data_IF_527737305385
#
_entry.id   IF_527737305385
#
_cell.length_a   1.000
_cell.length_b   1.000
_cell.length_c   1.000
_cell.angle_alpha   90.00
_cell.angle_beta   90.00
_cell.angle_gamma   90.00
#
_symmetry.space_group_name_H-M   'P 1'
#
loop_
_entity.id
_entity.type
_entity.pdbx_description
1 polymer ?
#
# COMPACT_ATOMS: atom_id res chain seq x y z
N UNK A 1 -1.24 32.92 6.13
CA UNK A 1 -2.81 33.26 7.38
C UNK A 1 -3.17 32.66 8.50
N UNK A 2 -3.31 33.12 9.49
CA UNK A 2 -3.42 32.80 10.79
C UNK A 2 -4.66 33.51 11.57
N UNK A 3 -5.61 32.66 12.21
CA UNK A 3 -6.33 33.06 12.85
C UNK A 3 -6.39 33.68 13.87
N UNK A 4 -7.25 34.73 14.08
CA UNK A 4 -7.00 35.21 15.20
C UNK A 4 -7.26 34.56 16.85
N UNK A 5 -8.08 33.66 17.10
CA UNK A 5 -8.48 33.08 17.52
C UNK A 5 -8.67 31.12 17.75
N UNK A 6 -9.04 30.44 18.48
CA UNK A 6 -9.29 29.54 18.16
C UNK A 6 -10.47 28.72 17.95
N UNK A 7 -10.54 27.56 17.39
CA UNK A 7 -12.18 27.52 16.82
C UNK A 7 -12.66 26.09 17.47
N UNK A 8 -13.94 26.60 17.55
CA UNK A 8 -14.69 25.40 18.80
C UNK A 8 -15.06 24.30 17.88
N UNK A 9 -15.13 22.94 17.57
CA UNK A 9 -15.89 21.99 17.08
C UNK A 9 -17.31 22.41 16.98
N UNK A 10 -17.87 22.61 15.53
CA UNK A 10 -19.32 22.42 14.61
C UNK A 10 -19.78 24.41 14.73
N UNK A 11 -18.78 25.09 15.12
CA UNK A 11 -18.45 26.13 14.99
C UNK A 11 -19.04 26.65 13.45
N UNK A 12 -19.63 27.35 13.18
CA UNK A 12 -20.04 28.02 11.40
C UNK A 12 -19.14 29.28 11.20
N UNK A 13 -17.98 29.22 10.05
CA UNK A 13 -17.25 29.66 9.54
C UNK A 13 -18.07 30.54 8.34
N UNK A 14 -17.88 31.71 8.59
CA UNK A 14 -18.31 32.52 7.10
C UNK A 14 -17.03 33.15 6.33
N UNK A 15 -16.93 32.75 5.06
CA UNK A 15 -15.78 33.20 4.10
C UNK A 15 -16.76 34.06 3.12
N UNK A 16 -16.19 35.34 3.23
CA UNK A 16 -16.95 35.93 2.78
C UNK A 16 -16.37 36.88 1.12
N UNK A 17 -16.67 37.16 -0.06
CA UNK A 17 -15.96 37.76 -0.69
C UNK A 17 -16.65 39.27 -0.66
N UNK A 18 -15.17 39.97 -0.44
CA UNK A 18 -15.32 41.13 -0.71
C UNK A 18 -14.80 42.32 -1.91
N UNK A 19 -14.99 43.19 -2.29
CA UNK A 19 -14.83 44.25 -3.77
C UNK A 19 -13.54 45.13 -2.92
N UNK A 20 -12.82 44.80 -3.90
CA UNK A 20 -11.74 46.27 -3.49
C UNK A 20 -12.07 47.59 -3.68
N UNK A 21 -11.98 48.20 -2.19
CA UNK A 21 -12.78 49.87 -2.72
C UNK A 21 -12.39 50.51 -1.49
N UNK A 22 -11.42 51.61 -1.11
CA UNK A 22 -10.81 51.97 -2.74
C UNK A 22 -9.68 50.90 -2.82
N UNK A 23 -9.24 51.00 -3.93
CA UNK A 23 -8.23 49.83 -5.18
C UNK A 23 -7.14 50.82 -4.47
N UNK A 24 -6.76 50.60 -3.07
CA UNK A 24 -5.76 50.57 -2.57
C UNK A 24 -4.35 48.86 -1.83
N UNK A 25 -4.90 47.79 -2.44
CA UNK A 25 -4.72 47.03 -1.79
C UNK A 25 -4.29 46.82 -0.01
N UNK A 26 -5.22 47.42 0.55
CA UNK A 26 -5.25 46.98 1.68
C UNK A 26 -6.89 46.77 2.23
N UNK A 27 -6.95 45.61 2.76
CA UNK A 27 -8.11 44.55 3.33
C UNK A 27 -8.77 45.55 4.93
N UNK A 28 -9.51 47.08 4.33
CA UNK A 28 -10.42 47.69 5.21
C UNK A 28 -11.97 47.35 6.24
N UNK A 29 -12.23 46.29 5.51
CA UNK A 29 -13.66 46.32 5.65
C UNK A 29 -14.03 46.38 7.24
N UNK A 30 -15.03 47.67 7.39
CA UNK A 30 -15.36 48.08 9.02
C UNK A 30 -17.16 47.82 8.55
N UNK A 31 -18.27 46.44 9.16
CA UNK A 31 -19.29 46.51 9.24
C UNK A 31 -20.13 47.37 9.94
N UNK A 32 -19.48 48.44 10.59
CA UNK A 32 -20.13 49.46 11.68
C UNK A 32 -20.11 51.02 10.43
N UNK A 33 -19.31 50.64 9.61
CA UNK A 33 -18.89 52.46 8.74
C UNK A 33 -20.07 52.45 8.04
N UNK A 34 -20.68 53.72 7.61
CA UNK A 34 -21.62 54.06 6.78
C UNK A 34 -21.56 53.73 5.02
N UNK A 35 -20.06 53.73 5.06
CA UNK A 35 -19.61 53.79 3.48
C UNK A 35 -18.22 52.74 4.35
N UNK A 36 -18.26 51.23 4.07
CA UNK A 36 -17.46 50.93 4.62
C UNK A 36 -16.95 50.35 2.94
N UNK A 37 -15.13 50.75 3.80
CA UNK A 37 -13.89 50.19 2.75
C UNK A 37 -13.99 48.87 2.68
N UNK A 38 -13.63 48.36 1.04
CA UNK A 38 -14.18 47.21 0.94
C UNK A 38 -15.00 46.70 1.17
N UNK A 39 -16.57 46.91 0.82
CA UNK A 39 -17.63 45.99 1.02
C UNK A 39 -17.75 45.04 0.62
N UNK A 40 -18.65 43.95 1.05
CA UNK A 40 -19.11 42.36 0.21
C UNK A 40 -19.40 42.60 -1.10
N UNK A 41 -18.98 41.56 -1.83
CA UNK A 41 -19.48 41.55 -3.30
C UNK A 41 -20.73 40.90 -3.28
N UNK A 42 -21.50 41.30 -4.23
CA UNK A 42 -23.19 40.95 -4.19
C UNK A 42 -23.26 40.26 -5.32
N UNK A 43 -24.36 39.60 -4.92
CA UNK A 43 -24.73 38.38 -6.35
C UNK A 43 -25.45 39.21 -7.24
N UNK A 44 -26.66 38.84 -7.87
CA UNK A 44 -27.28 39.06 -8.75
C UNK A 44 -28.76 38.69 -7.99
N UNK A 45 -28.97 38.84 -6.61
CA UNK A 45 -30.46 39.03 -6.41
C UNK A 45 -29.73 40.11 -5.26
N UNK A 46 -28.17 40.87 -5.13
CA UNK A 46 -27.95 41.84 -4.11
C UNK A 46 -27.46 40.79 -2.91
N UNK A 47 -27.46 39.86 -2.49
CA UNK A 47 -26.74 39.59 -1.44
C UNK A 47 -24.96 38.93 -1.11
N UNK A 48 -24.76 38.91 -0.35
CA UNK A 48 -23.07 39.02 -0.57
C UNK A 48 -23.15 37.77 -0.34
N UNK A 49 -21.83 37.61 -1.54
CA UNK A 49 -21.58 36.37 -1.65
C UNK A 49 -20.64 35.82 -0.73
N UNK A 50 -20.99 34.57 -0.04
CA UNK A 50 -20.30 34.00 1.06
C UNK A 50 -20.88 32.45 0.82
N UNK A 51 -19.84 31.88 1.63
CA UNK A 51 -19.88 30.50 1.35
C UNK A 51 -19.67 30.13 3.25
N UNK A 52 -20.57 29.53 3.85
CA UNK A 52 -20.29 28.96 5.24
C UNK A 52 -19.35 27.90 5.73
N UNK A 53 -18.70 27.37 6.06
CA UNK A 53 -17.57 26.61 6.64
C UNK A 53 -17.62 26.01 7.93
N UNK A 54 -18.68 25.00 7.75
CA UNK A 54 -18.57 24.34 9.68
C UNK A 54 -17.26 23.89 9.75
N UNK A 55 -16.60 24.14 10.90
CA UNK A 55 -15.49 23.60 11.82
C UNK A 55 -15.50 22.57 12.66
N UNK A 56 -14.94 21.48 11.99
CA UNK A 56 -14.72 19.60 12.96
C UNK A 56 -13.47 19.88 13.30
N UNK A 57 -13.41 19.86 14.55
CA UNK A 57 -12.33 19.58 15.39
C UNK A 57 -12.33 17.99 15.61
N UNK A 58 -11.55 17.20 14.86
CA UNK A 58 -11.44 15.74 15.71
C UNK A 58 -11.25 15.61 16.88
N UNK A 59 -11.93 14.98 17.62
CA UNK A 59 -11.79 14.08 18.86
C UNK A 59 -11.27 13.20 18.23
N UNK A 60 -10.32 11.90 19.28
CA UNK A 60 -9.40 10.95 19.06
C UNK A 60 -10.86 10.23 18.70
N UNK A 61 -10.83 9.66 17.56
CA UNK A 61 -11.49 8.37 17.02
C UNK A 61 -10.89 7.52 15.78
N UNK A 62 -11.53 6.58 15.66
CA UNK A 62 -11.25 5.16 14.86
C UNK A 62 -12.31 4.48 14.89
N UNK A 63 -12.34 4.12 13.27
CA UNK A 63 -13.23 2.91 12.46
C UNK A 63 -12.54 1.85 11.85
N UNK A 64 -12.43 0.78 12.01
CA UNK A 64 -12.48 0.10 11.23
C UNK A 64 -13.60 -1.05 10.54
N UNK A 65 -13.25 -1.18 9.63
CA UNK A 65 -14.42 -2.47 9.18
C UNK A 65 -13.46 -3.64 8.48
N UNK A 66 -14.58 -4.65 8.78
CA UNK A 66 -13.73 -6.06 8.34
C UNK A 66 -13.91 -5.88 6.46
N UNK A 67 -13.06 -6.63 5.80
CA UNK A 67 -12.56 -6.26 4.48
C UNK A 67 -11.79 -7.41 3.81
N UNK A 68 -12.17 -7.37 2.42
CA UNK A 68 -11.45 -8.52 1.95
C UNK A 68 -10.31 -7.80 1.27
N UNK A 69 -8.75 -8.26 1.36
CA UNK A 69 -7.64 -8.04 0.87
C UNK A 69 -7.45 -8.36 -0.62
N UNK A 70 -7.25 -6.86 -1.14
CA UNK A 70 -6.20 -6.98 -2.42
C UNK A 70 -4.98 -7.76 -2.30
N UNK A 71 -4.71 -6.92 -1.33
CA UNK A 71 -3.39 -7.43 -1.12
C UNK A 71 -2.72 -7.88 -0.06
N UNK A 72 -2.14 -9.47 0.41
CA UNK A 72 -2.32 -9.87 0.88
C UNK A 72 -1.59 -9.12 2.68
N UNK A 73 -0.65 -8.34 2.48
CA UNK A 73 0.71 -7.44 3.14
C UNK A 73 -0.12 -5.93 3.15
N UNK A 74 -1.83 -5.55 2.59
CA UNK A 74 -2.44 -4.09 2.95
C UNK A 74 -3.15 -4.41 3.16
N UNK A 75 -3.62 -3.40 4.26
CA UNK A 75 -4.73 -3.55 5.42
C UNK A 75 -5.38 -1.94 5.09
N UNK A 76 -6.70 -1.56 5.22
CA UNK A 76 -7.15 -0.54 5.30
C UNK A 76 -8.13 -0.04 6.08
N UNK A 77 -7.41 1.14 7.03
CA UNK A 77 -8.58 1.54 8.09
C UNK A 77 -9.31 2.85 7.20
N UNK A 78 -10.90 2.24 8.20
CA UNK A 78 -11.68 3.10 7.52
C UNK A 78 -11.66 4.82 7.86
N UNK A 79 -11.52 5.44 8.63
CA UNK A 79 -11.20 6.44 9.23
C UNK A 79 -10.19 6.10 10.63
N UNK A 80 -9.42 7.18 10.67
CA UNK A 80 -8.47 7.54 12.08
C UNK A 80 -8.61 9.19 11.87
N UNK A 81 -8.83 9.58 13.73
CA UNK A 81 -9.35 11.01 13.76
C UNK A 81 -7.77 11.36 14.68
N UNK A 82 -7.52 12.31 14.82
CA UNK A 82 -6.76 12.38 16.24
C UNK A 82 -6.39 14.65 16.03
N UNK A 83 -6.36 14.96 17.73
CA UNK A 83 -6.24 16.44 17.52
C UNK A 83 -4.69 16.30 17.93
N UNK A 84 -3.95 15.45 18.12
CA UNK A 84 -2.78 15.25 18.52
C UNK A 84 -1.75 14.45 17.17
N UNK A 85 -0.90 14.81 17.34
CA UNK A 85 0.28 13.65 16.85
C UNK A 85 0.36 12.49 17.43
N UNK A 86 -0.19 11.64 16.17
CA UNK A 86 -0.35 9.98 16.95
C UNK A 86 0.19 8.91 16.04
N UNK A 87 0.16 7.69 16.40
CA UNK A 87 1.20 6.41 16.17
C UNK A 87 -0.47 5.16 15.46
N UNK A 88 -0.34 4.95 14.66
CA UNK A 88 -1.78 4.06 14.43
C UNK A 88 -0.50 2.87 14.67
N UNK A 89 -1.16 1.34 14.76
CA UNK A 89 -0.66 0.72 14.58
C UNK A 89 -1.58 -0.68 14.72
N UNK A 90 -1.18 -1.81 13.30
CA UNK A 90 -1.89 -3.17 13.45
C UNK A 90 -1.26 -4.17 14.24
N UNK A 91 -1.71 -4.95 14.99
CA UNK A 91 -1.26 -5.93 15.45
C UNK A 91 -2.18 -7.44 15.33
N UNK A 92 -1.40 -8.52 15.32
CA UNK A 92 -2.13 -9.56 15.34
C UNK A 92 -2.84 -10.41 16.56
N UNK A 93 -3.20 -11.17 16.60
CA UNK A 93 -4.12 -12.02 17.44
C UNK A 93 -2.72 -12.16 18.99
N UNK A 94 -1.80 -11.98 18.74
CA UNK A 94 -0.32 -12.79 19.58
C UNK A 94 -0.16 -11.21 19.69
N UNK A 95 -0.54 -9.87 19.63
CA UNK A 95 0.19 -8.81 19.65
C UNK A 95 1.50 -8.57 19.43
N UNK A 96 1.72 -9.33 18.17
CA UNK A 96 2.89 -8.96 17.28
C UNK A 96 2.28 -8.03 16.28
N UNK A 97 2.84 -6.43 16.52
CA UNK A 97 3.28 -5.64 15.82
C UNK A 97 3.14 -5.37 14.54
N UNK A 98 2.32 -5.61 13.21
CA UNK A 98 2.80 -6.00 11.85
C UNK A 98 2.85 -4.51 11.02
N UNK A 99 2.47 -3.16 11.73
CA UNK A 99 2.22 -1.70 10.68
C UNK A 99 1.89 -0.94 11.74
N UNK A 100 3.41 -0.02 12.03
CA UNK A 100 2.71 1.15 12.58
C UNK A 100 2.71 2.44 11.25
N UNK A 101 2.27 3.62 11.89
CA UNK A 101 2.48 4.64 10.72
C UNK A 101 2.00 5.98 11.86
N UNK A 102 3.02 7.35 11.53
CA UNK A 102 2.75 8.28 12.33
C UNK A 102 1.77 9.00 11.37
N UNK A 103 0.72 9.74 12.63
CA UNK A 103 -0.46 10.42 12.00
C UNK A 103 -0.17 11.76 12.69
N UNK A 104 -0.21 13.06 11.47
CA UNK A 104 -0.29 14.26 11.43
C UNK A 104 -2.01 14.64 12.71
N UNK A 105 -2.26 16.04 13.29
CA UNK A 105 -3.24 16.20 14.25
C UNK A 105 -4.43 15.76 12.57
N UNK A 106 -5.49 15.80 12.86
CA UNK A 106 -6.12 15.81 11.36
C UNK A 106 -7.64 14.41 11.52
N UNK A 107 -8.25 14.51 10.32
CA UNK A 107 -9.04 13.44 9.86
C UNK A 107 -8.45 12.77 9.12
N UNK A 108 -8.17 11.49 8.67
CA UNK A 108 -7.94 10.49 7.62
C UNK A 108 -8.60 9.62 7.53
N UNK A 109 -9.42 9.64 5.90
CA UNK A 109 -10.30 8.47 5.59
C UNK A 109 -9.33 7.67 4.52
N UNK A 110 -10.09 6.00 4.83
CA UNK A 110 -9.18 4.92 4.22
C UNK A 110 -8.06 5.05 4.11
N UNK A 111 -7.64 5.17 5.52
CA UNK A 111 -5.71 4.83 5.42
C UNK A 111 -5.39 3.55 5.24
N UNK A 112 -4.56 3.34 4.13
CA UNK A 112 -3.61 2.44 3.50
C UNK A 112 -2.75 1.94 4.49
N UNK A 113 -2.31 0.82 4.97
CA UNK A 113 -1.36 0.36 6.04
C UNK A 113 -0.84 -1.03 5.45
N UNK A 114 0.91 -1.10 5.32
CA UNK A 114 1.33 -2.12 4.76
C UNK A 114 2.05 -2.83 6.06
N UNK A 115 1.82 -4.21 6.11
CA UNK A 115 1.96 -4.97 6.97
C UNK A 115 3.51 -5.54 6.70
N UNK A 116 4.39 -6.05 8.03
CA UNK A 116 5.27 -6.49 7.77
C UNK A 116 5.69 -8.02 7.28
N UNK A 117 4.36 -9.25 7.00
CA UNK A 117 4.28 -10.21 6.64
C UNK A 117 2.46 -10.15 6.23
N UNK A 118 2.55 -11.18 4.57
CA UNK A 118 1.32 -11.66 4.62
C UNK A 118 0.10 -12.17 5.28
N UNK A 119 -0.95 -11.79 5.66
CA UNK A 119 -1.99 -12.82 5.82
C UNK A 119 -2.11 -14.00 5.44
N UNK A 120 -1.98 -15.21 6.12
CA UNK A 120 -1.71 -16.53 5.67
C UNK A 120 -3.47 -16.89 5.53
N UNK A 121 -3.75 -16.53 6.63
CA UNK A 121 -4.93 -17.38 6.94
C UNK A 121 -6.59 -16.69 6.69
N UNK A 122 -6.95 -17.15 6.06
CA UNK A 122 -8.64 -16.70 5.50
C UNK A 122 -9.29 -16.59 6.47
N UNK A 123 -9.42 -14.62 6.93
CA UNK A 123 -10.52 -14.53 8.15
C UNK A 123 -9.20 -14.36 9.63
N UNK A 124 -8.68 -14.17 8.97
CA UNK A 124 -7.73 -13.63 10.14
C UNK A 124 -8.05 -12.30 10.84
N UNK A 125 -8.20 -12.60 12.39
CA UNK A 125 -8.39 -11.08 13.20
C UNK A 125 -7.00 -10.58 13.12
N UNK A 126 -7.28 -8.78 13.26
CA UNK A 126 -6.30 -7.85 13.40
C UNK A 126 -6.82 -7.11 14.35
N UNK A 127 -6.02 -6.57 15.54
CA UNK A 127 -6.30 -5.18 15.75
C UNK A 127 -5.67 -3.97 15.58
N UNK A 128 -6.57 -3.35 15.64
CA UNK A 128 -6.18 -1.71 15.37
C UNK A 128 -5.87 -0.88 16.44
N UNK A 129 -4.73 0.24 16.73
CA UNK A 129 -4.59 0.71 18.27
C UNK A 129 -4.40 2.36 17.87
N UNK A 130 -4.74 2.88 18.26
CA UNK A 130 -4.50 4.57 17.95
C UNK A 130 -3.62 4.89 19.19
N UNK A 131 -2.55 5.58 19.67
CA UNK A 131 -1.27 6.35 20.47
C UNK A 131 -1.15 7.48 20.32
N UNK A 132 -1.19 8.07 21.03
CA UNK A 132 -0.83 9.46 21.08
C UNK A 132 1.21 9.27 20.85
N UNK A 133 1.68 10.15 19.73
CA UNK A 133 2.61 10.22 19.64
C UNK A 133 2.93 11.00 20.82
N UNK A 134 3.68 10.84 22.27
CA UNK A 134 3.69 11.76 22.88
C UNK A 134 5.54 12.48 23.23
N UNK A 135 6.07 11.96 22.49
CA UNK A 135 7.83 13.01 22.22
C UNK A 135 7.40 13.08 20.58
N UNK A 136 6.67 12.89 19.71
CA UNK A 136 6.46 13.36 18.46
C UNK A 136 7.73 12.72 17.41
N UNK A 137 8.39 11.64 17.82
CA UNK A 137 9.25 11.25 17.09
C UNK A 137 8.88 10.29 16.22
N UNK A 138 7.79 9.72 16.03
CA UNK A 138 6.70 9.12 14.91
C UNK A 138 7.20 7.45 14.74
N UNK A 139 7.67 7.27 16.41
CA UNK A 139 8.02 5.76 16.06
C UNK A 139 8.06 5.26 17.74
N UNK A 140 6.84 4.21 17.40
CA UNK A 140 6.07 3.34 18.70
C UNK A 140 6.90 2.82 20.01
N UNK A 141 7.27 3.50 21.09
CA UNK A 141 7.49 3.58 21.81
C UNK A 141 6.61 3.13 22.79
N UNK A 142 6.07 2.01 23.76
CA UNK A 142 4.97 1.36 24.66
C UNK A 142 5.41 2.02 26.14
N UNK A 143 6.54 2.25 26.32
CA UNK A 143 7.19 3.33 27.62
C UNK A 143 6.55 4.85 27.94
N UNK A 144 6.55 5.71 26.15
CA UNK A 144 6.10 6.59 26.34
C UNK A 144 4.92 7.07 25.65
N UNK A 145 4.28 6.15 24.43
CA UNK A 145 3.23 6.42 23.48
C UNK A 145 2.24 6.04 24.64
N UNK A 146 0.77 6.55 24.85
CA UNK A 146 -0.47 6.18 25.45
C UNK A 146 -1.19 5.70 24.39
N UNK A 147 -2.24 4.81 24.85
CA UNK A 147 -3.66 4.48 24.14
C UNK A 147 -3.92 5.88 24.05
N UNK A 148 -4.73 6.44 22.96
CA UNK A 148 -5.62 7.10 22.46
C UNK A 148 -7.08 6.69 23.27
N UNK A 149 -8.05 8.07 23.74
CA UNK A 149 -9.46 7.74 24.27
C UNK A 149 -10.33 7.94 23.27
N UNK A 150 -11.58 7.55 23.25
CA UNK A 150 -12.42 8.40 22.89
C UNK A 150 -13.12 9.31 23.72
N UNK A 151 -14.16 10.28 23.45
CA UNK A 151 -14.64 11.16 23.72
C UNK A 151 -15.64 10.53 25.50
N UNK A 152 -16.11 9.16 25.41
CA UNK A 152 -16.50 8.44 26.59
C UNK A 152 -15.07 7.90 27.45
N UNK A 153 -13.75 8.35 27.28
CA UNK A 153 -13.00 7.72 28.11
C UNK A 153 -12.30 6.26 27.80
N UNK A 154 -13.06 5.05 26.86
CA UNK A 154 -12.73 4.40 26.40
C UNK A 154 -11.26 4.13 25.56
N UNK A 155 -10.34 3.56 25.54
CA UNK A 155 -9.33 3.27 24.62
C UNK A 155 -9.81 2.74 23.26
N UNK A 156 -9.31 3.54 22.44
CA UNK A 156 -9.20 3.45 21.23
C UNK A 156 -8.31 2.32 20.04
N UNK A 157 -9.28 0.71 20.54
CA UNK A 157 -8.41 -0.22 20.23
C UNK A 157 -9.92 -0.86 19.75
N UNK A 158 -9.80 -1.85 18.43
CA UNK A 158 -10.81 -1.96 17.39
C UNK A 158 -10.12 -3.39 16.96
N UNK A 159 -10.65 -4.58 16.57
CA UNK A 159 -10.51 -5.47 15.81
C UNK A 159 -11.68 -5.23 14.72
N UNK A 160 -10.49 -6.04 13.87
CA UNK A 160 -11.37 -6.45 12.47
C UNK A 160 -11.08 -7.82 11.67
N UNK A 161 -12.07 -8.28 11.00
CA UNK A 161 -11.48 -9.63 9.99
C UNK A 161 -11.06 -9.28 8.46
N UNK A 162 -10.07 -9.98 8.75
CA UNK A 162 -9.56 -10.08 6.91
C UNK A 162 -10.00 -10.79 5.84
N UNK A 163 -10.01 -10.97 4.78
CA UNK A 163 -10.28 -12.34 4.29
C UNK A 163 -10.07 -12.06 2.63
N UNK A 164 -9.72 -13.35 2.31
CA UNK A 164 -9.09 -13.46 1.12
C UNK A 164 -10.30 -13.40 -0.02
N UNK A 165 -10.52 -13.14 -1.28
CA UNK A 165 -11.38 -12.78 -1.83
C UNK A 165 -11.93 -14.57 -2.01
N UNK A 166 -10.98 -14.88 -3.09
CA UNK A 166 -10.90 -16.43 -2.89
C UNK A 166 -9.59 -17.12 -1.91
N UNK A 167 -10.49 -18.18 -1.19
CA UNK A 167 -9.59 -18.75 0.07
C UNK A 167 -8.59 -19.50 -0.58
N UNK A 168 -8.90 -20.17 -1.78
CA UNK A 168 -8.14 -21.50 -2.86
C UNK A 168 -7.36 -20.58 -3.66
N UNK A 169 -7.49 -19.30 -3.54
CA UNK A 169 -6.04 -18.38 -4.48
C UNK A 169 -5.88 -16.77 -3.61
N UNK A 170 -5.05 -16.94 -2.49
CA UNK A 170 -5.05 -16.20 -1.38
C UNK A 170 -4.72 -15.08 -2.48
N UNK A 171 -5.08 -13.69 -2.16
CA UNK A 171 -4.51 -11.87 -2.80
C UNK A 171 -2.93 -12.55 -2.80
N UNK A 172 -2.10 -11.56 -3.53
CA UNK A 172 -1.06 -11.48 -3.08
C UNK A 172 -0.35 -10.55 -2.85
N UNK A 173 0.59 -11.27 -2.21
CA UNK A 173 1.35 -10.40 -0.83
C UNK A 173 2.36 -9.15 -1.81
N UNK A 174 2.79 -9.31 -2.98
CA UNK A 174 3.30 -7.97 -3.92
C UNK A 174 2.83 -8.48 -4.90
N UNK A 175 2.50 -7.28 -5.67
CA UNK A 175 2.53 -7.25 -7.62
C UNK A 175 3.63 -6.32 -7.73
N UNK A 176 4.48 -6.73 -8.97
CA UNK A 176 5.40 -6.61 -9.68
C UNK A 176 4.64 -6.01 -11.50
N UNK A 177 4.40 -5.12 -11.31
CA UNK A 177 4.75 -4.10 -13.03
C UNK A 177 5.83 -4.58 -13.87
N UNK A 178 5.82 -5.16 -14.92
CA UNK A 178 6.73 -5.84 -15.61
C UNK A 178 6.16 -5.16 -17.10
N UNK A 179 7.74 -4.59 -18.28
CA UNK A 179 7.65 -4.36 -19.24
C UNK A 179 9.04 -5.02 -19.55
N UNK A 180 8.86 -4.51 -21.03
CA UNK A 180 9.71 -5.17 -21.79
C UNK A 180 10.82 -4.43 -23.09
N UNK A 181 11.96 -4.26 -23.05
CA UNK A 181 12.66 -4.15 -23.76
C UNK A 181 12.67 -3.90 -25.63
N UNK A 182 12.12 -4.13 -26.51
CA UNK A 182 12.24 -5.00 -27.08
C UNK A 182 12.70 -6.40 -26.86
N UNK A 183 13.57 -7.26 -27.85
CA UNK A 183 14.04 -8.28 -27.09
C UNK A 183 15.16 -8.98 -26.65
N UNK A 184 15.56 -7.57 -25.54
CA UNK A 184 16.81 -7.94 -25.12
C UNK A 184 16.87 -7.81 -23.42
N UNK A 185 15.32 -7.16 -22.98
CA UNK A 185 15.52 -7.27 -21.61
C UNK A 185 14.40 -6.79 -21.25
N UNK A 186 13.95 -7.37 -19.82
CA UNK A 186 12.98 -6.91 -19.09
C UNK A 186 12.97 -5.70 -18.08
N UNK A 187 12.14 -5.15 -17.62
CA UNK A 187 12.01 -4.14 -16.74
C UNK A 187 11.32 -4.11 -15.60
N UNK A 188 11.33 -4.38 -14.35
CA UNK A 188 10.48 -4.32 -13.34
C UNK A 188 10.24 -2.94 -12.93
N UNK A 189 9.04 -1.77 -13.10
CA UNK A 189 9.04 -0.74 -13.16
C UNK A 189 8.13 -0.24 -12.09
N UNK A 190 7.69 -0.98 -11.10
CA UNK A 190 7.10 -0.94 -9.83
C UNK A 190 6.58 -1.98 -8.99
N UNK A 191 6.57 -1.68 -7.36
CA UNK A 191 5.60 -3.38 -7.01
C UNK A 191 4.49 -2.52 -6.46
N UNK A 192 3.70 -3.35 -6.23
CA UNK A 192 2.11 -2.90 -5.57
C UNK A 192 2.29 -3.70 -4.26
N UNK A 193 2.12 -3.88 -3.04
CA UNK A 193 2.45 -2.45 -2.39
C UNK A 193 3.40 -1.36 -2.83
N UNK A 194 3.56 -0.14 -3.14
CA UNK A 194 4.90 0.24 -3.40
C UNK A 194 5.94 0.57 -2.17
N UNK A 195 5.76 0.40 -1.01
CA UNK A 195 6.59 0.22 -0.08
C UNK A 195 7.50 -1.19 -0.24
N UNK A 196 7.12 -2.08 -1.13
CA UNK A 196 8.36 -3.39 -1.36
C UNK A 196 8.63 -2.85 -3.42
N UNK A 197 8.65 -1.59 -3.45
CA UNK A 197 9.39 -1.27 -4.92
C UNK A 197 10.99 -1.38 -4.59
N UNK A 198 11.28 -1.22 -3.26
CA UNK A 198 12.67 -1.64 -3.04
C UNK A 198 13.43 -3.44 -3.35
N UNK A 199 12.16 -4.11 -2.90
CA UNK A 199 12.76 -5.49 -3.86
C UNK A 199 13.38 -5.22 -5.38
N UNK A 200 13.35 -4.38 -5.85
CA UNK A 200 13.35 -4.77 -7.05
C UNK A 200 15.05 -3.50 -7.19
N UNK A 201 15.70 -4.38 -7.18
CA UNK A 201 17.43 -3.62 -7.25
C UNK A 201 17.91 -2.52 -7.75
N UNK A 202 17.00 -1.96 -8.78
CA UNK A 202 17.04 -0.50 -10.11
C UNK A 202 15.74 -0.79 -10.83
N UNK A 203 14.89 0.27 -10.51
CA UNK A 203 13.50 -0.03 -11.35
C UNK A 203 14.21 0.39 -12.72
N UNK A 204 15.29 1.32 -12.91
CA UNK A 204 15.81 1.55 -13.81
C UNK A 204 16.81 0.86 -14.85
N UNK A 205 17.02 -0.11 -14.09
CA UNK A 205 17.86 -1.05 -14.85
C UNK A 205 17.38 -2.58 -15.47
N UNK A 206 18.20 -2.75 -17.00
CA UNK A 206 17.33 -3.77 -17.57
C UNK A 206 18.07 -5.58 -17.09
N UNK A 207 16.83 -6.10 -16.65
CA UNK A 207 16.91 -7.22 -16.43
C UNK A 207 17.18 -7.23 -14.50
N UNK A 208 16.69 -6.48 -14.03
CA UNK A 208 17.01 -6.17 -12.54
C UNK A 208 17.05 -7.43 -11.59
N UNK A 209 17.85 -7.36 -10.68
CA UNK A 209 17.67 -8.48 -9.47
C UNK A 209 16.47 -8.08 -8.75
N UNK A 210 15.84 -8.67 -8.37
CA UNK A 210 14.42 -9.06 -7.73
C UNK A 210 14.44 -9.79 -5.99
N UNK A 211 14.15 -9.35 -5.04
CA UNK A 211 14.18 -9.91 -4.11
C UNK A 211 12.66 -10.43 -3.28
N UNK A 212 12.43 -11.45 -3.25
CA UNK A 212 11.39 -12.59 -2.88
C UNK A 212 11.64 -12.95 -1.68
N UNK A 213 10.22 -13.87 -0.91
CA UNK A 213 10.86 -14.02 0.49
C UNK A 213 9.65 -15.58 0.46
N UNK A 214 10.64 -16.34 0.93
CA UNK A 214 9.79 -17.42 1.01
C UNK A 214 8.45 -17.40 1.79
N UNK A 215 7.59 -18.52 1.40
CA UNK A 215 6.33 -18.48 1.81
C UNK A 215 5.30 -17.43 1.48
N UNK A 216 6.11 -16.21 1.13
CA UNK A 216 4.95 -15.04 -0.08
C UNK A 216 4.58 -15.67 -1.34
N UNK A 217 3.07 -14.95 -1.91
CA UNK A 217 2.47 -14.94 -3.08
C UNK A 217 3.07 -13.96 -3.80
N UNK A 218 3.52 -14.01 -4.99
CA UNK A 218 3.30 -13.22 -5.67
C UNK A 218 3.12 -12.88 -6.85
N UNK A 219 2.64 -12.01 -7.55
CA UNK A 219 1.92 -11.60 -8.94
C UNK A 219 2.87 -10.91 -9.65
N UNK A 220 3.35 -11.30 -11.20
CA UNK A 220 3.81 -10.63 -12.15
C UNK A 220 2.75 -10.18 -12.84
N UNK A 221 2.40 -8.86 -13.22
CA UNK A 221 2.44 -8.49 -14.44
C UNK A 221 2.64 -8.31 -16.06
N UNK A 222 2.60 -9.35 -16.56
CA UNK A 222 3.31 -8.99 -17.78
C UNK A 222 2.63 -8.63 -19.04
N UNK A 223 2.60 -7.63 -19.32
CA UNK A 223 1.98 -6.70 -20.24
C UNK A 223 2.61 -7.03 -21.61
N UNK A 224 3.51 -7.37 -21.70
CA UNK A 224 4.73 -8.10 -23.04
C UNK A 224 4.71 -9.36 -23.30
N UNK A 225 3.54 -10.40 -22.67
CA UNK A 225 3.26 -11.48 -22.54
C UNK A 225 3.68 -12.75 -23.89
N UNK A 226 2.28 -12.11 -24.86
CA UNK A 226 2.03 -12.39 -26.64
C UNK A 226 3.53 -12.55 -27.09
N UNK A 227 4.89 -11.62 -26.56
CA UNK A 227 6.15 -11.50 -27.47
C UNK A 227 7.20 -12.04 -26.68
N UNK A 228 6.44 -11.57 -25.50
CA UNK A 228 7.82 -12.07 -24.16
C UNK A 228 7.29 -13.06 -23.08
N UNK A 229 6.81 -13.90 -23.06
CA UNK A 229 6.26 -15.01 -22.32
C UNK A 229 7.84 -15.43 -21.29
N UNK A 230 6.89 -15.05 -19.38
CA UNK A 230 8.61 -15.10 -18.44
C UNK A 230 8.28 -16.37 -18.30
N UNK A 231 10.09 -17.02 -17.68
CA UNK A 231 9.65 -18.29 -17.49
C UNK A 231 10.54 -18.31 -15.96
N UNK A 232 9.62 -18.82 -14.82
CA UNK A 232 10.73 -18.86 -13.51
C UNK A 232 11.83 -19.94 -13.53
N UNK A 233 13.06 -19.46 -13.00
CA UNK A 233 14.06 -20.48 -13.24
C UNK A 233 14.76 -20.99 -12.03
N UNK A 234 15.52 -22.20 -11.83
CA UNK A 234 16.50 -22.35 -11.71
C UNK A 234 17.65 -21.88 -12.36
N UNK A 235 18.64 -20.50 -12.29
CA UNK A 235 19.71 -19.63 -13.18
C UNK A 235 20.69 -20.63 -13.02
N UNK A 236 20.94 -21.42 -14.41
CA UNK A 236 22.26 -21.09 -14.48
C UNK A 236 23.69 -19.94 -14.70
N UNK A 237 24.99 -20.27 -15.48
CA UNK A 237 25.84 -19.84 -15.61
C UNK A 237 25.28 -19.11 -17.00
N UNK A 238 24.48 -19.78 -17.67
CA UNK A 238 24.23 -19.58 -19.16
C UNK A 238 22.73 -20.07 -19.53
N UNK A 239 21.82 -19.74 -20.66
CA UNK A 239 20.31 -20.07 -20.61
C UNK A 239 20.42 -21.32 -21.17
N UNK A 240 21.56 -22.08 -21.94
CA UNK A 240 21.34 -23.47 -21.76
C UNK A 240 21.74 -24.17 -20.37
N UNK A 241 22.41 -23.57 -19.47
CA UNK A 241 22.35 -24.18 -18.13
C UNK A 241 21.30 -24.08 -17.11
N UNK A 242 19.74 -23.29 -17.35
CA UNK A 242 18.77 -22.95 -16.79
C UNK A 242 17.81 -23.64 -16.56
N UNK A 243 17.28 -24.66 -15.52
CA UNK A 243 16.45 -25.09 -15.36
C UNK A 243 14.68 -24.76 -15.15
N UNK A 244 14.32 -24.73 -15.98
CA UNK A 244 12.75 -24.10 -16.43
C UNK A 244 11.49 -24.84 -14.95
N UNK A 245 11.33 -23.80 -14.51
CA UNK A 245 10.62 -24.32 -12.70
C UNK A 245 8.66 -23.93 -13.30
N UNK A 246 8.43 -22.91 -14.09
CA UNK A 246 7.42 -22.16 -14.32
C UNK A 246 7.88 -21.78 -15.86
N UNK A 247 6.95 -21.80 -16.31
CA UNK A 247 6.70 -20.95 -17.88
C UNK A 247 5.21 -20.28 -18.29
N UNK A 248 4.91 -19.36 -18.23
CA UNK A 248 3.82 -18.21 -19.48
C UNK A 248 3.81 -18.94 -20.26
N UNK A 249 2.06 -19.32 -20.77
CA UNK A 249 1.77 -19.50 -21.74
C UNK A 249 2.11 -20.07 -22.22
N UNK A 250 3.10 -20.65 -22.08
CA UNK A 250 3.62 -22.42 -22.92
C UNK A 250 3.31 -23.59 -23.10
N UNK A 251 2.18 -24.01 -21.86
CA UNK A 251 1.62 -24.86 -21.72
C UNK A 251 2.40 -26.19 -21.82
N UNK A 252 4.08 -25.95 -21.02
CA UNK A 252 4.98 -26.94 -21.13
C UNK A 252 4.76 -27.54 -19.23
N UNK A 253 3.95 -27.03 -18.45
CA UNK A 253 3.67 -27.91 -17.76
C UNK A 253 4.96 -28.39 -16.57
N UNK A 254 5.85 -28.18 -16.20
CA UNK A 254 6.86 -28.06 -15.72
C UNK A 254 6.09 -28.93 -14.22
N UNK A 255 6.68 -29.77 -13.49
CA UNK A 255 6.62 -30.22 -12.06
C UNK A 255 6.06 -28.87 -11.20
N UNK A 256 6.87 -28.10 -10.34
CA UNK A 256 6.56 -27.25 -9.78
C UNK A 256 4.82 -26.18 -10.00
N UNK A 257 4.18 -26.63 -11.26
CA UNK A 257 3.12 -26.10 -11.61
C UNK A 257 1.73 -26.59 -11.42
N UNK A 258 2.15 -28.49 -10.68
CA UNK A 258 1.54 -29.03 -10.26
C UNK A 258 1.26 -29.23 -8.74
N UNK A 259 2.43 -28.25 -7.91
CA UNK A 259 2.33 -28.69 -6.58
C UNK A 259 1.86 -27.79 -5.95
N UNK A 260 0.21 -27.95 -5.04
CA UNK A 260 -0.56 -27.06 -4.61
C UNK A 260 -0.01 -26.11 -3.45
N UNK A 261 1.62 -26.08 -3.12
CA UNK A 261 2.16 -25.17 -2.04
C UNK A 261 2.50 -24.32 -2.93
N UNK A 262 3.00 -24.00 -4.50
CA UNK A 262 2.98 -23.11 -5.29
C UNK A 262 1.80 -22.45 -5.64
N UNK A 263 1.28 -22.91 -5.85
CA UNK A 263 -0.26 -22.83 -6.64
C UNK A 263 -0.12 -21.83 -7.25
N UNK A 264 0.36 -22.34 -8.33
CA UNK A 264 0.42 -21.35 -9.72
C UNK A 264 -0.92 -21.17 -10.46
N UNK A 265 -1.11 -19.91 -11.24
CA UNK A 265 -1.34 -19.61 -11.99
C UNK A 265 -1.06 -18.66 -13.10
N UNK A 266 -1.17 -18.84 -14.16
CA UNK A 266 -1.45 -18.33 -15.53
C UNK A 266 -2.50 -17.92 -16.26
N UNK A 267 -2.82 -16.55 -16.14
CA UNK A 267 -3.85 -16.20 -16.75
C UNK A 267 -3.47 -14.56 -18.03
N UNK A 268 -3.04 -14.63 -18.92
CA UNK A 268 -2.91 -14.04 -19.58
C UNK A 268 -1.50 -13.29 -19.29
N UNK A 269 -1.61 -11.83 -19.26
CA UNK A 269 -0.24 -11.12 -18.75
C UNK A 269 -0.15 -11.36 -17.18
N UNK A 270 -0.88 -11.92 -16.30
CA UNK A 270 -0.89 -12.41 -14.51
C UNK A 270 -0.53 -13.54 -14.85
N UNK A 271 0.38 -13.55 -14.01
CA UNK A 271 0.69 -14.68 -13.47
C UNK A 271 1.25 -14.60 -11.72
N UNK A 272 0.77 -15.75 -11.03
CA UNK A 272 0.95 -15.89 -10.06
C UNK A 272 1.23 -17.03 -9.24
N UNK A 273 2.52 -16.96 -8.11
CA UNK A 273 3.10 -18.32 -7.91
C UNK A 273 3.33 -17.80 -6.43
N UNK A 274 3.30 -18.88 -5.40
CA UNK A 274 3.85 -18.79 -3.99
C UNK A 274 5.44 -19.24 -3.48
N UNK A 275 6.21 -18.61 -3.33
CA UNK A 275 7.88 -19.31 -3.34
C UNK A 275 7.52 -20.66 -2.06
N UNK A 276 7.31 -21.57 -2.57
CA UNK A 276 7.23 -22.35 -1.46
C UNK A 276 6.93 -23.70 -2.19
N UNK A 277 7.36 -24.87 -1.56
CA UNK A 277 7.02 -26.46 -2.03
C UNK A 277 8.44 -26.61 -2.76
N UNK A 278 7.97 -27.28 -3.98
CA UNK A 278 9.19 -27.40 -5.42
C UNK A 278 9.82 -26.25 -5.66
N UNK A 279 9.04 -25.01 -5.56
CA UNK A 279 9.79 -24.20 -5.80
C UNK A 279 10.80 -23.74 -5.20
N UNK A 280 10.61 -23.45 -3.93
CA UNK A 280 11.63 -23.27 -2.99
C UNK A 280 12.65 -24.60 -2.72
N UNK A 281 12.41 -25.61 -2.86
CA UNK A 281 13.49 -26.67 -3.10
C UNK A 281 13.13 -27.53 -2.34
N UNK A 282 11.76 -27.31 -1.73
CA UNK A 282 11.20 -28.16 -0.50
C UNK A 282 10.81 -29.63 -1.43
N UNK A 283 11.91 -30.73 -1.21
CA UNK A 283 11.57 -32.23 -2.00
C UNK A 283 12.12 -33.11 -1.16
N UNK A 284 11.40 -34.22 -0.33
CA UNK A 284 11.91 -34.77 0.90
C UNK A 284 13.02 -35.62 -0.05
N UNK A 285 14.36 -35.89 0.71
CA UNK A 285 15.54 -37.20 0.19
C UNK A 285 16.25 -36.20 -0.99
N UNK A 286 16.12 -35.02 -1.46
CA UNK A 286 17.14 -34.65 -2.66
C UNK A 286 17.23 -33.21 -2.87
N UNK A 287 18.97 -33.52 -1.76
CA UNK A 287 19.62 -31.71 -1.59
C UNK A 287 20.05 -31.03 -2.87
N UNK A 288 20.08 -31.79 -4.14
CA UNK A 288 20.14 -31.22 -5.78
C UNK A 288 18.94 -30.87 -6.33
N UNK A 289 17.61 -30.54 -5.73
CA UNK A 289 16.16 -30.09 -6.03
C UNK A 289 16.67 -28.40 -6.71
N UNK A 290 16.62 -28.46 -7.57
CA UNK A 290 16.60 -27.10 -8.81
C UNK A 290 15.81 -26.10 -7.88
N UNK A 291 15.81 -24.79 -7.61
CA UNK A 291 15.18 -23.91 -6.29
C UNK A 291 15.04 -23.02 -7.15
N UNK A 292 14.11 -21.85 -7.05
CA UNK A 292 13.80 -20.31 -7.65
C UNK A 292 15.18 -19.64 -7.83
N UNK A 293 15.48 -19.41 -8.49
CA UNK A 293 16.54 -18.29 -8.38
C UNK A 293 16.90 -17.18 -9.88
N UNK A 294 16.14 -17.12 -10.37
CA UNK A 294 16.23 -16.66 -11.36
C UNK A 294 14.42 -16.45 -12.50
N UNK A 295 15.12 -15.31 -13.74
CA UNK A 295 13.47 -15.32 -14.77
C UNK A 295 14.81 -15.33 -15.96
N UNK A 296 13.82 -15.39 -16.89
CA UNK A 296 13.82 -15.07 -18.46
C UNK A 296 12.89 -15.15 -19.63
N UNK A 297 13.37 -14.49 -20.39
CA UNK A 297 12.09 -14.62 -21.34
C UNK A 297 12.20 -16.21 -22.35
N UNK A 298 11.10 -16.49 -22.32
CA UNK A 298 10.54 -17.86 -22.55
C UNK A 298 11.35 -18.07 -24.22
N UNK A 299 11.25 -17.38 -25.19
CA UNK A 299 11.36 -16.88 -26.31
C UNK A 299 13.34 -17.46 -26.73
N UNK A 300 13.47 -18.39 -27.50
CA UNK A 300 14.76 -18.99 -27.48
C UNK A 300 15.89 -18.06 -28.03
N UNK A 301 15.50 -16.70 -28.37
CA UNK A 301 16.07 -15.86 -29.56
C UNK A 301 16.32 -14.59 -28.38
N UNK A 302 15.80 -14.14 -27.48
CA UNK A 302 15.39 -13.27 -26.55
C UNK A 302 16.37 -13.70 -25.34
N UNK A 303 17.81 -14.27 -25.65
CA UNK A 303 18.61 -15.11 -25.09
C UNK A 303 19.38 -13.79 -23.57
N UNK A 304 18.94 -12.67 -24.10
CA UNK A 304 19.78 -11.69 -22.90
C UNK A 304 18.54 -11.36 -22.22
N UNK A 305 17.36 -11.37 -22.03
CA UNK A 305 15.99 -11.16 -21.21
C UNK A 305 16.49 -11.97 -20.17
N UNK A 306 16.86 -11.90 -19.27
CA UNK A 306 17.35 -12.80 -18.14
C UNK A 306 17.93 -12.31 -16.83
N UNK A 307 17.83 -12.41 -15.48
CA UNK A 307 17.79 -11.75 -14.65
C UNK A 307 17.91 -12.67 -13.64
N UNK A 308 18.12 -12.42 -12.28
CA UNK A 308 18.48 -13.30 -11.61
C UNK A 308 16.98 -12.79 -9.78
N UNK A 309 17.04 -14.19 -8.79
CA UNK A 309 15.83 -13.71 -7.97
C UNK A 309 16.77 -13.94 -6.80
N UNK A 310 16.86 -13.24 -5.79
CA UNK A 310 16.98 -13.00 -4.49
C UNK A 310 16.31 -14.19 -3.67
N UNK A 311 15.97 -15.14 -3.21
CA UNK A 311 15.17 -15.46 -2.34
C UNK A 311 15.44 -15.41 -0.48
N UNK A 312 14.84 -14.60 0.35
CA UNK A 312 15.06 -14.41 1.68
C UNK A 312 13.98 -15.53 2.50
N UNK A 313 14.41 -15.45 3.61
CA UNK A 313 13.57 -16.13 4.54
C UNK A 313 12.54 -15.26 5.33
#
# INVERSE_FOLDING_TARGET
MSLTRELEDGEWLLARLHREAPEDGVFGYDASADTPDDPPALDADGQPVAAAVEVRIPSAGLQADDHTLEFSTRVRITMVSSARHALIAIADADEETLATAPLAPGLFEALPLTLSRPIATPGETLYVYLFEDVDENGVLDASIDTLQTDAGGAPLVLNFEVTHADPADPAPAVRFEMASLGTTAYLFESAEPAEFTDAISDVQAWNPTVTLKRGWRYEINNQGINAHPFDLLDLGDTRAGDVVLASQGRNIDPAPEADPQVAWVDEGPIMRFTVAGTLAGEAPGNPNTPTLSGYRCAVTGHAEMRGAFIIED
#
